data_IF_712105535058
#
_entry.id   IF_712105535058
#
_cell.length_a   1.000
_cell.length_b   1.000
_cell.length_c   1.000
_cell.angle_alpha   90.00
_cell.angle_beta   90.00
_cell.angle_gamma   90.00
#
_symmetry.space_group_name_H-M   'P 1'
#
loop_
_entity.id
_entity.type
_entity.pdbx_description
1 polymer ?
#
# COMPACT_ATOMS: atom_id res chain seq x y z
N UNK A 1 7.72 3.80 9.81
CA UNK A 1 7.78 2.36 10.18
C UNK A 1 7.30 1.62 8.97
N UNK A 2 7.34 0.31 8.09
CA UNK A 2 7.11 0.15 7.09
C UNK A 2 5.78 -1.07 7.31
N UNK A 3 4.87 -0.93 6.46
CA UNK A 3 3.87 -2.01 6.77
C UNK A 3 3.98 -2.75 5.09
N UNK A 4 3.89 -4.12 5.07
CA UNK A 4 4.53 -4.75 4.12
C UNK A 4 3.36 -5.28 3.29
N UNK A 5 3.13 -5.23 1.61
CA UNK A 5 2.06 -6.05 0.75
C UNK A 5 2.80 -7.08 -0.09
N UNK A 6 3.41 -7.28 -0.18
CA UNK A 6 4.84 -7.96 -0.73
C UNK A 6 5.38 -9.41 -0.02
N UNK A 7 6.77 -9.17 -0.72
CA UNK A 7 7.77 -10.61 -0.08
C UNK A 7 7.06 -10.99 1.88
N UNK A 8 6.75 -10.11 2.92
CA UNK A 8 6.23 -10.35 3.99
C UNK A 8 5.10 -11.30 4.17
N UNK A 9 4.28 -11.27 2.73
CA UNK A 9 2.87 -11.41 2.90
C UNK A 9 2.57 -12.64 1.78
N UNK A 10 2.15 -13.70 2.39
CA UNK A 10 2.26 -15.12 1.86
C UNK A 10 0.94 -14.41 0.43
N UNK A 11 0.78 -15.34 -0.50
CA UNK A 11 -0.25 -15.36 -1.65
C UNK A 11 -1.56 -14.92 -1.18
N UNK A 12 -1.66 -15.90 -0.28
CA UNK A 12 -3.07 -16.58 0.13
C UNK A 12 -3.83 -15.19 1.02
N UNK A 13 -2.68 -14.43 1.51
CA UNK A 13 -2.82 -13.42 2.94
C UNK A 13 -3.03 -11.92 2.07
N UNK A 14 -2.38 -11.49 0.86
CA UNK A 14 -2.47 -10.64 0.57
C UNK A 14 -4.10 -9.73 0.76
N UNK A 15 -5.14 -10.14 0.29
CA UNK A 15 -6.58 -9.61 0.43
C UNK A 15 -6.41 -9.28 2.36
N UNK A 16 -6.00 -9.93 3.29
CA UNK A 16 -6.21 -9.96 4.51
C UNK A 16 -5.49 -8.79 4.98
N UNK A 17 -4.08 -8.75 4.18
CA UNK A 17 -2.79 -7.84 4.54
C UNK A 17 -3.90 -6.41 4.37
N UNK A 18 -3.88 -5.69 2.84
CA UNK A 18 -4.84 -4.58 2.78
C UNK A 18 -5.82 -4.46 3.59
N UNK A 19 -6.96 -5.41 3.82
CA UNK A 19 -7.71 -5.40 4.88
C UNK A 19 -7.88 -4.74 6.11
N UNK A 20 -6.08 -5.12 6.65
CA UNK A 20 -6.17 -4.72 7.81
C UNK A 20 -5.26 -3.22 7.91
N UNK A 21 -4.65 -2.60 6.79
CA UNK A 21 -4.12 -1.73 6.26
C UNK A 21 -5.66 -0.28 6.50
N UNK A 22 -6.49 -0.99 5.65
CA UNK A 22 -8.02 -0.41 5.81
C UNK A 22 -8.63 0.01 7.25
N UNK A 23 -8.51 -0.98 8.15
CA UNK A 23 -8.57 -1.22 9.43
C UNK A 23 -7.90 -0.61 10.53
N UNK A 24 -6.57 -0.06 9.81
CA UNK A 24 -5.94 1.29 10.69
C UNK A 24 -6.66 2.37 10.73
N UNK A 25 -7.67 2.89 9.85
CA UNK A 25 -8.51 4.20 9.83
C UNK A 25 -9.08 4.23 10.74
N UNK A 26 -9.34 3.03 12.38
CA UNK A 26 -10.19 3.33 13.58
C UNK A 26 -11.35 3.25 13.75
N UNK A 27 -11.81 2.12 14.58
CA UNK A 27 -13.39 2.07 14.71
C UNK A 27 -14.60 3.26 15.05
N UNK A 28 -13.04 4.21 14.88
CA UNK A 28 -13.98 5.94 15.65
C UNK A 28 -14.13 6.51 13.90
N UNK A 29 -12.60 6.61 13.15
CA UNK A 29 -12.80 7.22 12.05
C UNK A 29 -12.37 8.59 11.94
N UNK A 30 -12.05 9.01 13.13
CA UNK A 30 -11.09 10.25 13.75
C UNK A 30 -9.42 10.50 13.09
N UNK A 31 -9.01 9.48 13.66
CA UNK A 31 -7.36 9.38 13.72
C UNK A 31 -7.23 7.43 13.87
N UNK A 32 -6.37 7.20 12.31
CA UNK A 32 -5.27 6.53 12.31
C UNK A 32 -4.44 6.04 13.53
N UNK A 33 -4.62 4.74 13.70
CA UNK A 33 -3.75 4.18 14.84
C UNK A 33 -2.27 4.27 14.58
N UNK A 34 -1.45 4.69 13.24
CA UNK A 34 -0.65 4.47 12.73
C UNK A 34 -0.69 6.21 11.81
N UNK A 35 0.46 6.71 12.30
CA UNK A 35 0.55 8.06 11.61
C UNK A 35 1.14 8.13 10.12
N UNK A 36 -0.05 8.83 9.71
CA UNK A 36 0.56 8.18 7.95
C UNK A 36 1.90 9.28 7.46
N UNK A 37 2.23 10.16 7.99
CA UNK A 37 3.16 10.71 7.57
C UNK A 37 4.67 10.17 7.73
N UNK A 38 4.59 8.92 8.69
CA UNK A 38 5.57 8.42 9.03
C UNK A 38 5.45 7.16 8.83
N UNK A 39 4.26 6.51 8.59
CA UNK A 39 4.29 5.13 7.78
C UNK A 39 4.21 5.05 6.02
N UNK A 40 5.04 3.81 5.78
CA UNK A 40 5.19 3.60 4.24
C UNK A 40 5.08 2.44 4.32
N UNK A 41 3.97 2.07 2.89
CA UNK A 41 3.65 1.02 2.38
C UNK A 41 4.56 0.45 1.52
N UNK A 42 4.98 -0.62 1.76
CA UNK A 42 5.90 -1.47 0.49
C UNK A 42 4.43 -1.87 -0.34
N UNK A 43 4.47 -1.73 -1.48
CA UNK A 43 3.46 -2.49 -2.55
C UNK A 43 4.20 -3.34 -3.54
N UNK A 44 3.30 -4.19 -3.82
CA UNK A 44 3.70 -5.30 -4.92
C UNK A 44 4.04 -4.14 -5.92
N UNK A 45 5.37 -5.37 -6.89
CA UNK A 45 5.90 -4.57 -8.40
C UNK A 45 4.85 -3.88 -8.99
N UNK A 46 5.20 -2.84 -10.05
CA UNK A 46 4.60 -2.76 -10.79
C UNK A 46 3.96 -3.33 -12.21
N UNK A 47 2.95 -3.36 -12.71
CA UNK A 47 2.30 -4.43 -14.11
C UNK A 47 2.11 -5.75 -13.53
N UNK A 48 1.72 -5.38 -11.90
CA UNK A 48 1.11 -6.89 -11.34
C UNK A 48 -0.35 -6.53 -11.11
N UNK A 49 -1.30 -7.61 -11.41
CA UNK A 49 -2.06 -7.69 -10.33
C UNK A 49 -2.78 -7.18 -8.95
N UNK A 50 -1.52 -7.39 -8.23
CA UNK A 50 -1.68 -6.94 -6.85
C UNK A 50 -1.74 -5.56 -6.76
N UNK A 51 -0.04 -5.21 -7.43
CA UNK A 51 -0.09 -3.34 -7.70
C UNK A 51 -1.30 -2.84 -7.41
N UNK A 52 -2.26 -3.59 -8.44
CA UNK A 52 -3.36 -2.30 -8.53
C UNK A 52 -4.34 -2.44 -7.19
N UNK A 53 -4.35 -3.89 -7.12
CA UNK A 53 -5.00 -3.89 -5.63
C UNK A 53 -4.34 -3.35 -4.67
N UNK A 54 -3.47 -2.84 -4.45
CA UNK A 54 -2.90 -1.97 -3.66
C UNK A 54 -3.13 -0.67 -3.34
N UNK A 55 -2.94 0.06 -4.61
CA UNK A 55 -3.20 1.20 -5.15
C UNK A 55 -4.53 1.33 -4.87
N UNK A 56 -5.74 0.61 -5.33
CA UNK A 56 -6.89 1.03 -5.15
C UNK A 56 -6.93 0.65 -3.55
N UNK A 57 -6.63 -0.07 -2.84
CA UNK A 57 -6.96 -0.24 -1.23
C UNK A 57 -6.42 1.25 -0.44
N UNK A 58 -4.92 1.95 -1.04
CA UNK A 58 -4.34 3.42 -0.51
C UNK A 58 -5.55 4.14 -0.61
N UNK A 59 -6.47 4.49 -2.02
CA UNK A 59 -7.03 5.59 -1.94
C UNK A 59 -7.94 5.66 -0.85
N UNK A 60 -7.90 4.86 -0.42
CA UNK A 60 -9.27 4.30 0.44
C UNK A 60 -8.60 4.45 1.95
N UNK A 61 -7.14 5.21 1.95
CA UNK A 61 -6.53 5.32 2.89
C UNK A 61 -5.73 6.59 3.32
N UNK A 62 -5.26 7.68 4.14
CA UNK A 62 -4.64 8.88 4.34
C UNK A 62 -2.62 8.16 4.06
N UNK A 63 -2.65 7.11 4.03
CA UNK A 63 -1.22 6.74 3.86
C UNK A 63 -0.48 7.03 2.04
N UNK A 64 0.16 7.98 2.06
CA UNK A 64 0.59 8.83 0.84
C UNK A 64 2.07 8.34 0.60
N UNK A 65 2.68 7.85 1.68
CA UNK A 65 3.99 7.56 1.73
C UNK A 65 4.68 6.36 1.19
N UNK A 66 5.08 5.63 -0.05
CA UNK A 66 4.78 3.98 -0.81
C UNK A 66 6.04 4.06 -1.06
N UNK A 67 7.17 2.27 -1.11
CA UNK A 67 7.71 2.24 -1.79
C UNK A 67 7.46 0.80 -2.26
N UNK A 68 7.63 1.20 -3.80
CA UNK A 68 7.79 0.00 -5.27
C UNK A 68 8.46 -0.67 -4.72
N UNK A 69 7.98 -2.52 -4.89
CA UNK A 69 8.94 -3.72 -4.86
C UNK A 69 9.39 -3.65 -6.31
N UNK A 70 10.56 -4.00 -6.41
CA UNK A 70 11.41 -4.29 -7.59
C UNK A 70 11.89 -3.90 -8.73
N UNK A 71 11.44 -2.31 -8.34
CA UNK A 71 11.77 -1.18 -9.05
C UNK A 71 13.05 -1.44 -9.75
N UNK A 72 13.10 -1.60 -11.21
CA UNK A 72 14.51 -1.56 -12.11
C UNK A 72 14.47 -0.48 -13.12
N UNK A 73 13.39 0.50 -13.17
CA UNK A 73 13.77 1.82 -14.27
C UNK A 73 12.62 2.64 -13.65
N UNK A 74 12.71 4.00 -14.11
CA UNK A 74 11.88 4.93 -14.21
C UNK A 74 10.62 4.77 -14.24
N UNK A 75 10.57 4.30 -15.40
CA UNK A 75 9.20 4.12 -16.43
C UNK A 75 8.46 3.73 -14.88
N UNK A 76 8.76 2.43 -14.28
CA UNK A 76 7.46 2.22 -13.37
C UNK A 76 6.89 2.98 -12.26
N UNK A 77 7.77 3.83 -12.15
CA UNK A 77 7.58 4.82 -10.92
C UNK A 77 6.31 6.00 -11.65
N UNK A 78 6.16 6.10 -13.16
CA UNK A 78 5.06 6.51 -13.40
C UNK A 78 3.36 6.26 -13.51
N UNK A 79 3.53 4.93 -13.22
CA UNK A 79 2.55 4.14 -12.79
C UNK A 79 1.76 4.43 -11.67
N UNK A 80 2.62 5.08 -10.81
CA UNK A 80 1.97 5.45 -9.43
C UNK A 80 1.84 7.02 -9.52
N UNK A 81 2.42 7.44 -10.40
CA UNK A 81 1.79 8.85 -10.69
C UNK A 81 0.54 9.37 -11.03
N UNK A 82 0.09 8.58 -12.47
CA UNK A 82 -1.19 8.00 -12.98
C UNK A 82 -2.55 7.48 -11.87
N UNK A 83 -1.96 7.26 -10.70
CA UNK A 83 -2.77 6.57 -9.63
C UNK A 83 -3.17 6.92 -8.58
N UNK A 84 -2.79 8.68 -8.52
CA UNK A 84 -3.04 9.45 -7.61
C UNK A 84 -4.12 11.00 -7.75
#
# INVERSE_FOLDING_TARGET
MILDLEDAVAPADKQRARGAILAQLGSTGDVPELNPASTIIRLNPAGTEEFEKDLHCLKHTPYRTVMLAKTENAGQLKELEAST
#
